data_IF_364032736758
#
_entry.id   IF_364032736758
#
_cell.length_a   1.000
_cell.length_b   1.000
_cell.length_c   1.000
_cell.angle_alpha   90.00
_cell.angle_beta   90.00
_cell.angle_gamma   90.00
#
_symmetry.space_group_name_H-M   'P 1'
#
loop_
_entity.id
_entity.type
_entity.pdbx_description
1 polymer ?
#
# COMPACT_ATOMS: atom_id res chain seq x y z
N UNK A 1 12.00 -52.54 -29.41
CA UNK A 1 12.13 -52.11 -30.46
C UNK A 1 10.53 -51.01 -30.83
N UNK A 2 10.56 -49.66 -30.48
CA UNK A 2 10.57 -48.86 -31.23
C UNK A 2 10.30 -48.33 -32.67
N UNK A 3 9.51 -47.63 -33.27
CA UNK A 3 9.86 -45.88 -33.17
C UNK A 3 8.32 -45.72 -33.68
N UNK A 4 7.64 -44.58 -33.28
CA UNK A 4 7.67 -43.09 -33.51
C UNK A 4 7.43 -42.45 -34.92
N UNK A 5 6.62 -41.49 -34.74
CA UNK A 5 6.25 -40.17 -35.26
C UNK A 5 5.24 -39.25 -35.15
N UNK A 6 5.75 -37.90 -34.15
CA UNK A 6 5.89 -36.33 -34.58
C UNK A 6 4.72 -36.19 -35.55
N UNK A 7 4.25 -35.22 -35.00
CA UNK A 7 4.45 -33.77 -34.97
C UNK A 7 3.50 -32.38 -35.34
N UNK A 8 3.45 -31.99 -34.96
CA UNK A 8 4.06 -29.99 -34.39
C UNK A 8 3.26 -29.56 -33.63
N UNK A 9 3.99 -28.68 -32.74
CA UNK A 9 4.05 -27.26 -32.72
C UNK A 9 2.41 -26.56 -32.73
N UNK A 10 2.53 -25.54 -31.54
CA UNK A 10 2.86 -24.48 -31.43
C UNK A 10 3.36 -23.77 -30.23
N UNK A 11 4.32 -23.01 -29.85
CA UNK A 11 4.81 -22.63 -28.66
C UNK A 11 4.18 -21.25 -28.71
N UNK A 12 3.77 -20.45 -27.63
CA UNK A 12 4.17 -18.93 -27.43
C UNK A 12 4.63 -18.66 -25.82
N UNK A 13 5.90 -18.18 -26.18
CA UNK A 13 7.11 -18.17 -25.35
C UNK A 13 6.86 -16.33 -24.67
N UNK A 14 6.13 -16.28 -23.29
CA UNK A 14 6.47 -14.75 -23.16
C UNK A 14 6.76 -14.86 -21.57
N UNK A 15 7.86 -14.75 -20.79
CA UNK A 15 8.41 -14.88 -19.38
C UNK A 15 7.60 -13.83 -18.82
N UNK A 16 6.91 -14.33 -17.69
CA UNK A 16 5.92 -13.20 -15.92
C UNK A 16 6.86 -13.19 -15.58
N UNK A 17 7.38 -12.22 -14.99
CA UNK A 17 8.13 -12.24 -14.06
C UNK A 17 7.89 -12.14 -12.44
N UNK A 18 6.98 -12.93 -12.09
CA UNK A 18 6.39 -12.74 -10.40
C UNK A 18 6.39 -14.66 -10.70
N UNK A 19 7.46 -14.48 -9.20
CA UNK A 19 7.93 -15.66 -8.97
C UNK A 19 6.67 -16.82 -7.81
N UNK A 20 6.37 -17.69 -8.17
CA UNK A 20 5.90 -18.76 -7.91
C UNK A 20 6.98 -19.69 -7.40
N UNK A 21 6.81 -20.71 -6.33
CA UNK A 21 7.85 -21.45 -5.47
C UNK A 21 8.06 -22.64 -6.41
N UNK A 22 6.94 -23.18 -7.26
CA UNK A 22 7.03 -24.10 -8.47
C UNK A 22 6.54 -23.38 -9.45
N UNK A 23 7.61 -23.50 -10.87
CA UNK A 23 7.12 -23.41 -12.45
C UNK A 23 6.40 -24.14 -13.03
N UNK A 24 5.99 -25.03 -12.66
CA UNK A 24 5.54 -26.15 -13.19
C UNK A 24 3.45 -25.62 -12.82
N UNK A 25 3.17 -24.58 -12.62
CA UNK A 25 2.15 -25.18 -11.91
C UNK A 25 1.30 -23.91 -12.59
N UNK A 26 0.33 -23.88 -12.89
CA UNK A 26 -0.87 -22.60 -13.82
C UNK A 26 -0.95 -21.62 -12.79
N UNK A 27 -0.83 -20.18 -12.67
CA UNK A 27 -1.00 -19.65 -11.76
C UNK A 27 -2.92 -19.15 -11.70
N UNK A 28 -3.16 -19.14 -10.19
CA UNK A 28 -4.65 -18.86 -10.41
C UNK A 28 -5.08 -17.80 -11.02
N UNK A 29 -6.06 -17.67 -12.29
CA UNK A 29 -6.81 -16.73 -12.48
C UNK A 29 -8.05 -16.51 -12.27
N UNK A 30 -7.69 -15.35 -11.09
CA UNK A 30 -9.21 -14.48 -10.80
C UNK A 30 -10.17 -14.16 -12.17
N UNK A 31 -11.25 -14.96 -12.03
CA UNK A 31 -12.51 -14.47 -13.15
C UNK A 31 -13.65 -13.56 -12.88
N UNK A 32 -13.32 -13.66 -11.50
CA UNK A 32 -15.00 -12.88 -10.65
C UNK A 32 -15.01 -12.30 -9.42
N UNK A 33 -15.22 -11.42 -8.86
CA UNK A 33 -15.19 -11.09 -7.65
C UNK A 33 -16.77 -10.88 -6.75
N UNK A 34 -16.88 -11.45 -5.74
CA UNK A 34 -18.19 -10.73 -5.04
C UNK A 34 -18.14 -10.42 -3.31
N UNK A 35 -18.63 -9.69 -2.81
CA UNK A 35 -18.06 -9.09 -1.36
C UNK A 35 -16.44 -9.10 -1.18
N UNK A 36 -15.94 -9.84 -0.40
CA UNK A 36 -14.93 -10.57 0.21
C UNK A 36 -14.07 -11.95 -0.60
N UNK A 37 -15.10 -12.19 -1.63
CA UNK A 37 -14.77 -13.48 -2.52
C UNK A 37 -14.29 -12.92 -3.94
N UNK A 38 -12.70 -13.86 -4.06
CA UNK A 38 -12.59 -13.84 -5.19
C UNK A 38 -13.25 -15.57 -5.99
N UNK A 39 -13.35 -15.69 -7.26
CA UNK A 39 -14.12 -16.49 -8.10
C UNK A 39 -12.69 -17.17 -8.84
N UNK A 40 -12.36 -18.36 -8.72
CA UNK A 40 -11.14 -18.34 -10.49
C UNK A 40 -11.55 -19.19 -11.29
N UNK A 41 -11.20 -19.56 -12.45
CA UNK A 41 -11.31 -19.68 -13.57
C UNK A 41 -11.76 -21.34 -12.96
N UNK A 42 -11.11 -22.05 -12.54
CA UNK A 42 -11.46 -23.32 -12.19
C UNK A 42 -12.69 -23.84 -11.36
N UNK A 43 -13.39 -22.71 -10.65
CA UNK A 43 -14.35 -22.44 -9.96
C UNK A 43 -14.47 -22.63 -8.45
N UNK A 44 -13.24 -22.46 -7.83
CA UNK A 44 -12.67 -22.10 -6.80
C UNK A 44 -13.11 -20.83 -6.07
N UNK A 45 -13.69 -21.25 -4.90
CA UNK A 45 -13.88 -19.53 -4.48
C UNK A 45 -12.96 -19.47 -3.45
N UNK A 46 -12.04 -18.30 -3.24
CA UNK A 46 -11.34 -17.68 -2.18
C UNK A 46 -11.87 -16.43 -1.43
N UNK A 47 -11.57 -16.79 -0.09
CA UNK A 47 -12.39 -15.44 0.85
C UNK A 47 -10.46 -14.38 0.22
N UNK A 48 -11.01 -13.42 -0.11
CA UNK A 48 -9.93 -12.63 -0.31
C UNK A 48 -10.18 -11.51 1.20
N UNK A 49 -9.09 -12.24 2.13
CA UNK A 49 -8.44 -11.32 2.58
C UNK A 49 -7.48 -10.21 2.78
N UNK A 50 -7.35 -9.90 1.66
CA UNK A 50 -5.88 -9.22 1.64
C UNK A 50 -6.45 -7.77 0.82
N UNK A 51 -6.59 -6.73 1.98
CA UNK A 51 -7.36 -5.68 2.19
C UNK A 51 -6.38 -4.70 0.89
N UNK A 52 -5.69 -4.93 -0.15
CA UNK A 52 -4.83 -4.29 -0.96
C UNK A 52 -5.48 -4.41 -2.38
N UNK A 53 -6.34 -5.21 -2.68
CA UNK A 53 -7.14 -5.45 -3.66
C UNK A 53 -8.57 -4.83 -3.74
N UNK A 54 -8.39 -3.67 -3.29
CA UNK A 54 -9.51 -2.80 -3.87
C UNK A 54 -10.47 -2.81 -5.04
N UNK A 55 -9.43 -2.79 -5.99
CA UNK A 55 -9.99 -2.57 -7.37
C UNK A 55 -11.06 -3.37 -7.87
N UNK A 56 -10.59 -5.15 -7.20
CA UNK A 56 -11.52 -5.71 -7.16
C UNK A 56 -13.15 -6.03 -6.52
N UNK A 57 -13.23 -5.43 -5.43
CA UNK A 57 -13.90 -5.05 -4.62
C UNK A 57 -15.07 -3.96 -4.77
N UNK A 58 -14.56 -2.73 -5.47
CA UNK A 58 -15.17 -1.81 -5.83
C UNK A 58 -15.57 -1.86 -7.21
N UNK A 59 -14.66 -2.57 -8.00
CA UNK A 59 -15.00 -2.51 -9.36
C UNK A 59 -16.03 -3.75 -9.88
N UNK A 60 -16.24 -4.46 -9.28
CA UNK A 60 -16.96 -5.66 -9.89
C UNK A 60 -18.44 -6.28 -8.96
N UNK A 61 -19.05 -5.57 -8.26
CA UNK A 61 -20.09 -6.29 -8.16
C UNK A 61 -20.97 -5.42 -6.66
N UNK A 62 -20.34 -4.35 -5.81
CA UNK A 62 -21.00 -3.45 -4.76
C UNK A 62 -21.41 -2.70 -5.00
N UNK A 63 -22.80 -2.07 -4.75
CA UNK A 63 -23.66 -0.91 -4.85
C UNK A 63 -22.32 0.19 -3.96
N UNK A 64 -21.74 1.09 -5.27
CA UNK A 64 -21.18 2.16 -4.70
C UNK A 64 -21.72 2.53 -3.01
N UNK A 65 -23.00 2.84 -3.13
CA UNK A 65 -23.58 3.65 -2.10
C UNK A 65 -23.41 2.41 -0.18
N UNK A 66 -23.37 1.80 -0.87
CA UNK A 66 -22.74 0.95 0.38
C UNK A 66 -21.21 0.78 0.68
N UNK A 67 -20.24 1.13 -0.03
CA UNK A 67 -19.12 1.54 0.19
C UNK A 67 -18.56 3.04 1.06
N UNK A 68 -18.17 2.97 2.14
CA UNK A 68 -18.18 3.95 2.83
C UNK A 68 -16.45 4.53 2.79
N UNK A 69 -15.29 3.86 2.26
CA UNK A 69 -14.01 3.80 2.42
C UNK A 69 -13.31 2.49 1.40
N UNK A 70 -11.93 3.19 0.99
CA UNK A 70 -10.76 2.48 0.83
C UNK A 70 -9.77 2.96 1.85
N UNK A 71 -9.40 1.46 1.89
CA UNK A 71 -7.75 1.54 2.52
C UNK A 71 -6.82 1.07 1.82
N UNK A 72 -5.79 1.50 1.92
CA UNK A 72 -4.46 0.57 1.53
C UNK A 72 -3.04 1.23 2.39
N UNK A 73 -1.64 0.35 2.17
CA UNK A 73 -0.29 0.92 2.25
C UNK A 73 0.32 2.06 1.12
N UNK A 74 0.61 2.68 1.36
CA UNK A 74 0.96 3.46 0.21
C UNK A 74 2.21 2.97 -0.38
N UNK A 75 2.95 2.04 0.52
CA UNK A 75 4.08 0.99 0.22
C UNK A 75 3.58 0.55 1.05
N UNK A 76 3.63 -1.19 0.77
CA UNK A 76 3.09 -2.43 2.00
C UNK A 76 4.26 -2.69 2.28
N UNK A 77 4.25 -2.71 3.38
CA UNK A 77 5.81 -3.50 4.24
C UNK A 77 5.69 -4.63 4.68
N UNK A 78 5.29 -5.27 5.42
CA UNK A 78 5.64 -6.90 5.66
C UNK A 78 4.82 -7.96 5.12
N UNK A 79 3.73 -7.44 4.42
CA UNK A 79 2.97 -8.24 3.50
C UNK A 79 3.38 -8.66 2.45
N UNK A 80 3.85 -7.73 1.82
CA UNK A 80 4.38 -7.84 0.20
C UNK A 80 5.96 -7.93 0.11
N UNK A 81 6.49 -7.64 1.38
CA UNK A 81 7.94 -7.40 1.36
C UNK A 81 8.47 -6.04 0.18
N UNK A 82 7.73 -4.64 1.13
CA UNK A 82 8.60 -3.42 0.19
C UNK A 82 8.02 -3.13 -1.31
N UNK A 83 6.60 -3.60 -1.29
CA UNK A 83 6.05 -3.84 -2.90
C UNK A 83 5.34 -2.44 -2.90
N UNK A 84 6.16 -1.26 -3.73
CA UNK A 84 5.14 0.02 -4.23
C UNK A 84 4.11 -0.29 -5.50
N UNK A 85 3.10 0.53 -4.91
CA UNK A 85 2.23 0.22 -5.98
C UNK A 85 2.48 0.47 -7.75
N UNK A 86 1.89 0.11 -8.52
CA UNK A 86 2.28 0.32 -10.08
C UNK A 86 2.13 1.51 -10.18
N UNK A 87 2.59 2.21 -11.11
CA UNK A 87 2.50 3.70 -11.35
C UNK A 87 0.80 4.07 -12.10
N UNK A 88 0.54 5.44 -11.36
CA UNK A 88 -1.05 5.73 -11.64
C UNK A 88 -2.05 4.88 -10.92
N UNK A 89 -1.55 3.61 -9.64
CA UNK A 89 -2.41 2.80 -9.00
C UNK A 89 -3.62 4.31 -8.22
N UNK A 90 -2.79 4.69 -7.59
CA UNK A 90 -3.48 5.31 -6.56
C UNK A 90 -4.57 6.53 -6.96
N UNK A 91 -3.69 7.12 -8.18
CA UNK A 91 -4.00 8.20 -9.43
C UNK A 91 -5.74 7.54 -9.02
N UNK A 92 -5.51 6.72 -10.14
CA UNK A 92 -6.53 5.97 -10.30
C UNK A 92 -8.19 5.35 -9.24
N UNK A 93 -7.09 4.75 -7.88
CA UNK A 93 -8.13 4.75 -6.79
C UNK A 93 -8.56 5.84 -6.30
N UNK A 94 -8.26 7.02 -6.33
CA UNK A 94 -8.33 8.44 -5.45
C UNK A 94 -9.96 8.84 -6.59
N UNK A 95 -9.41 8.61 -7.91
CA UNK A 95 -10.57 9.26 -8.84
C UNK A 95 -11.67 8.36 -8.87
N UNK A 96 -12.03 6.96 -8.10
CA UNK A 96 -12.70 6.29 -8.32
C UNK A 96 -13.41 6.70 -6.86
N UNK A 97 -12.67 6.80 -5.93
CA UNK A 97 -13.15 7.21 -4.51
C UNK A 97 -13.90 8.51 -4.84
N UNK A 98 -13.83 9.46 -5.58
CA UNK A 98 -14.36 10.80 -5.46
C UNK A 98 -15.41 10.73 -6.56
N UNK A 99 -15.44 9.80 -7.68
CA UNK A 99 -16.69 9.68 -8.43
C UNK A 99 -17.49 9.37 -7.36
N UNK A 100 -17.33 7.94 -6.37
CA UNK A 100 -18.30 7.26 -5.59
C UNK A 100 -18.81 7.57 -4.31
N UNK A 101 -17.94 8.87 -3.97
CA UNK A 101 -18.17 9.50 -2.45
C UNK A 101 -17.65 8.69 -1.53
N UNK A 102 -16.62 7.67 -1.68
CA UNK A 102 -16.26 6.71 -0.87
C UNK A 102 -15.05 8.06 -0.48
N UNK A 103 -14.23 7.12 1.07
CA UNK A 103 -13.03 7.66 1.82
C UNK A 103 -12.09 7.51 0.93
N UNK A 104 -10.72 8.35 0.80
CA UNK A 104 -9.85 7.40 -0.12
C UNK A 104 -8.85 7.70 1.66
N UNK A 105 -8.28 6.31 2.39
CA UNK A 105 -7.39 6.07 3.57
C UNK A 105 -6.16 5.41 2.93
N UNK A 106 -5.16 6.12 3.90
CA UNK A 106 -3.97 5.87 3.34
C UNK A 106 -3.05 5.39 4.61
N UNK A 107 -2.90 4.30 4.88
CA UNK A 107 -2.12 3.61 6.24
C UNK A 107 -0.93 3.92 5.44
N UNK A 108 0.13 4.86 6.61
CA UNK A 108 1.38 5.09 6.06
C UNK A 108 2.10 4.98 7.65
N UNK A 109 1.64 4.06 8.38
CA UNK A 109 2.18 3.59 9.99
C UNK A 109 3.67 2.82 9.61
N UNK A 110 3.98 2.26 8.25
CA UNK A 110 5.08 1.48 8.02
C UNK A 110 6.07 2.23 7.18
N UNK A 111 5.06 3.00 5.94
CA UNK A 111 6.35 3.68 4.87
C UNK A 111 5.93 5.39 4.91
N UNK A 112 5.69 5.38 5.85
CA UNK A 112 5.21 7.61 6.37
C UNK A 112 6.46 7.33 7.21
N UNK A 113 6.61 8.77 7.90
CA UNK A 113 7.55 9.49 8.16
C UNK A 113 8.69 9.60 7.79
N UNK A 114 9.53 10.18 6.43
CA UNK A 114 10.48 9.76 5.94
C UNK A 114 10.74 8.75 5.37
N UNK A 115 10.19 7.51 5.76
CA UNK A 115 10.83 6.25 5.00
C UNK A 115 11.27 6.34 3.68
N UNK A 116 10.31 6.78 3.01
CA UNK A 116 10.24 6.40 1.12
C UNK A 116 11.28 7.62 0.79
N UNK A 117 11.47 8.57 1.42
CA UNK A 117 12.48 9.65 0.90
C UNK A 117 11.46 11.16 0.85
N UNK A 118 10.36 10.80 1.32
CA UNK A 118 9.43 11.59 1.50
C UNK A 118 8.75 11.98 3.07
N UNK A 119 8.16 12.48 3.22
CA UNK A 119 7.34 13.01 4.69
C UNK A 119 6.18 11.58 4.72
N UNK A 120 5.49 11.92 3.71
CA UNK A 120 4.07 10.64 3.74
C UNK A 120 4.68 10.30 2.41
N UNK A 121 4.75 8.71 2.34
CA UNK A 121 4.99 8.48 1.18
C UNK A 121 3.98 8.89 -0.17
N UNK A 122 2.58 9.12 0.06
CA UNK A 122 1.71 9.76 -1.21
C UNK A 122 2.33 10.73 -1.82
N UNK A 123 2.90 11.38 -1.34
CA UNK A 123 3.86 12.58 -2.38
C UNK A 123 4.71 11.98 -3.41
N UNK A 124 4.79 10.44 -2.97
CA UNK A 124 5.65 10.47 -4.35
C UNK A 124 4.24 9.77 -5.46
N UNK A 125 2.59 9.74 -5.36
CA UNK A 125 2.10 9.91 -5.90
C UNK A 125 1.42 10.96 -6.51
N UNK A 126 0.94 11.12 -8.07
CA UNK A 126 0.32 11.80 -8.98
C UNK A 126 -1.15 12.09 -8.33
N UNK A 127 -1.76 12.51 -6.87
CA UNK A 127 -2.70 12.35 -6.25
C UNK A 127 -3.43 14.15 -6.78
N UNK A 128 -4.80 13.85 -6.95
CA UNK A 128 -5.76 15.65 -7.02
C UNK A 128 -5.28 16.55 -5.67
N UNK A 129 -5.60 15.28 -4.56
CA UNK A 129 -5.67 16.14 -3.23
C UNK A 129 -5.05 15.27 -2.34
N UNK A 130 -4.84 15.38 -0.92
CA UNK A 130 -4.59 14.16 0.21
C UNK A 130 -5.64 13.61 0.33
N UNK A 131 -4.92 12.20 1.43
CA UNK A 131 -5.98 11.83 1.52
C UNK A 131 -6.89 11.99 2.77
N UNK A 132 -8.21 11.34 2.19
CA UNK A 132 -9.34 12.30 3.11
C UNK A 132 -9.05 11.41 5.00
N UNK A 133 -8.46 10.40 4.84
CA UNK A 133 -7.63 9.85 6.13
C UNK A 133 -6.59 9.27 6.29
N UNK A 134 -5.43 10.08 6.91
CA UNK A 134 -3.86 9.06 7.18
C UNK A 134 -3.57 8.53 8.51
N UNK A 135 -3.02 7.24 8.28
CA UNK A 135 -3.16 6.84 10.05
C UNK A 135 -1.39 6.29 9.50
N UNK A 136 -0.46 6.74 10.96
CA UNK A 136 0.67 7.01 10.98
C UNK A 136 1.24 6.90 12.68
N UNK A 137 2.22 5.83 12.63
CA UNK A 137 2.75 5.54 13.94
C UNK A 137 4.35 5.33 13.92
N UNK A 138 5.06 4.15 14.40
CA UNK A 138 6.53 3.85 14.19
C UNK A 138 7.50 5.21 13.90
N UNK A 139 7.83 4.80 13.04
CA UNK A 139 9.01 6.78 12.95
C UNK A 139 8.09 7.99 13.53
N UNK A 140 6.79 8.10 13.41
CA UNK A 140 6.07 9.43 14.68
C UNK A 140 6.79 9.18 16.21
N UNK A 141 7.00 8.18 16.61
CA UNK A 141 7.76 7.75 18.33
C UNK A 141 9.14 7.69 17.74
N UNK A 142 9.98 7.12 16.50
CA UNK A 142 10.77 6.95 16.24
C UNK A 142 11.91 5.36 17.66
N UNK A 143 10.93 4.74 18.36
CA UNK A 143 11.20 3.90 19.32
C UNK A 143 11.36 4.73 20.57
N UNK A 144 11.10 6.04 20.67
CA UNK A 144 11.31 7.01 21.83
C UNK A 144 9.99 6.54 22.71
N UNK A 145 8.62 6.89 22.29
CA UNK A 145 7.63 6.25 23.07
C UNK A 145 6.42 5.86 22.19
N UNK A 146 5.61 5.08 22.03
CA UNK A 146 4.76 4.66 22.11
C UNK A 146 3.80 5.68 21.07
N UNK A 147 3.46 6.23 20.10
CA UNK A 147 2.93 7.19 19.49
C UNK A 147 2.44 6.61 18.10
N UNK A 148 0.70 7.41 17.90
CA UNK A 148 0.08 6.64 16.42
C UNK A 148 -0.81 8.03 16.72
N UNK A 149 -0.61 8.64 15.34
CA UNK A 149 -1.91 9.82 14.59
C UNK A 149 -2.84 9.17 13.87
N UNK A 150 -4.32 9.75 13.90
CA UNK A 150 -4.93 9.66 12.56
C UNK A 150 -4.99 10.74 11.83
N UNK A 151 -4.63 11.39 10.80
CA UNK A 151 -5.00 12.28 10.66
C UNK A 151 -6.22 12.62 9.67
N UNK A 152 -6.97 13.56 9.29
CA UNK A 152 -7.79 13.87 8.54
C UNK A 152 -8.19 14.93 8.40
N UNK A 153 -8.80 14.95 6.73
CA UNK A 153 -8.85 16.12 5.94
C UNK A 153 -9.81 17.04 6.61
N UNK A 154 -9.99 18.22 6.24
CA UNK A 154 -11.08 19.35 6.53
C UNK A 154 -12.85 18.72 6.07
N UNK A 155 -13.15 18.08 5.00
CA UNK A 155 -14.00 16.98 4.46
C UNK A 155 -14.45 16.47 5.48
N UNK A 156 -13.30 15.68 6.35
CA UNK A 156 -13.94 14.68 7.26
C UNK A 156 -14.37 15.53 8.46
N UNK A 157 -13.31 16.74 8.76
CA UNK A 157 -13.30 17.42 10.51
C UNK A 157 -14.96 18.00 10.23
N UNK A 158 -15.30 19.00 8.73
CA UNK A 158 -16.51 19.98 8.30
C UNK A 158 -17.76 18.87 8.61
N UNK A 159 -17.60 17.55 8.10
CA UNK A 159 -18.78 16.36 8.79
C UNK A 159 -19.11 16.21 10.08
N UNK A 160 -18.31 16.47 11.11
CA UNK A 160 -18.90 16.17 12.17
C UNK A 160 -18.75 17.66 13.27
N UNK A 161 -18.27 18.95 12.64
CA UNK A 161 -18.65 20.19 13.29
C UNK A 161 -19.97 20.58 12.24
N UNK A 162 -20.62 20.09 11.47
CA UNK A 162 -21.88 20.14 11.14
C UNK A 162 -23.18 19.53 11.52
N UNK A 163 -22.24 18.31 11.90
CA UNK A 163 -23.24 17.44 12.43
C UNK A 163 -23.64 17.67 13.78
N UNK A 164 -22.93 16.21 14.20
CA UNK A 164 -22.72 15.70 15.96
C UNK A 164 -22.49 17.14 16.46
N UNK A 165 -21.61 17.89 16.27
CA UNK A 165 -20.18 18.97 16.56
C UNK A 165 -19.52 17.76 18.06
N UNK A 166 -19.85 16.80 17.70
CA UNK A 166 -19.01 15.96 18.21
C UNK A 166 -18.44 14.16 17.81
N UNK A 167 -16.59 14.46 18.12
CA UNK A 167 -16.12 13.03 17.77
C UNK A 167 -16.07 11.93 18.70
N UNK A 168 -17.20 11.03 18.61
CA UNK A 168 -17.42 10.20 20.07
C UNK A 168 -16.16 9.03 19.92
N UNK A 169 -14.72 9.15 20.16
CA UNK A 169 -14.12 8.09 20.78
C UNK A 169 -12.78 8.64 21.43
N UNK A 170 -12.21 7.82 22.17
CA UNK A 170 -11.34 7.86 23.18
C UNK A 170 -10.69 6.91 23.78
N UNK A 171 -9.34 7.19 24.21
CA UNK A 171 -8.61 6.19 24.13
C UNK A 171 -8.28 6.88 26.03
N UNK A 172 -7.93 6.29 27.26
CA UNK A 172 -7.12 6.77 28.45
C UNK A 172 -5.98 7.29 28.15
N UNK A 173 -5.16 7.25 27.34
CA UNK A 173 -4.09 7.69 27.12
C UNK A 173 -3.34 8.31 25.65
N UNK A 174 -4.87 8.78 25.38
CA UNK A 174 -4.87 9.80 24.36
C UNK A 174 -4.08 11.07 24.31
N UNK A 175 -3.75 11.59 23.29
CA UNK A 175 -2.72 12.53 23.54
C UNK A 175 -1.75 13.13 24.93
N UNK A 176 -1.55 11.86 25.33
CA UNK A 176 -0.25 11.44 26.49
C UNK A 176 0.51 12.51 26.40
N UNK A 177 0.85 13.81 27.45
CA UNK A 177 1.71 14.52 27.00
C UNK A 177 3.30 14.52 26.60
N UNK A 178 3.72 13.05 27.62
CA UNK A 178 5.03 12.72 27.34
C UNK A 178 5.56 12.27 25.96
N UNK A 179 4.29 11.72 25.21
CA UNK A 179 4.66 10.88 23.94
C UNK A 179 4.56 11.99 23.03
N UNK A 180 3.81 12.97 22.94
CA UNK A 180 3.74 14.25 22.46
C UNK A 180 4.47 15.11 22.11
N UNK A 181 5.14 15.35 23.20
CA UNK A 181 6.42 15.64 23.65
C UNK A 181 7.86 14.92 22.85
N UNK A 182 7.97 13.43 23.23
CA UNK A 182 8.71 12.72 22.26
C UNK A 182 8.65 12.86 20.64
N UNK A 183 7.16 12.74 19.87
CA UNK A 183 7.22 12.99 18.69
C UNK A 183 7.47 14.21 18.59
N UNK A 184 7.40 15.54 19.23
CA UNK A 184 7.60 16.66 18.50
C UNK A 184 9.21 17.11 18.86
N UNK A 185 10.09 15.88 19.28
CA UNK A 185 11.33 16.26 19.45
C UNK A 185 12.08 15.75 17.91
N UNK A 186 11.36 14.30 17.73
CA UNK A 186 11.65 13.20 16.25
C UNK A 186 11.61 14.16 15.12
N UNK A 187 10.52 14.80 15.21
CA UNK A 187 9.92 15.79 13.73
C UNK A 187 10.72 16.52 13.74
N UNK A 188 11.06 17.40 14.93
CA UNK A 188 12.39 18.77 14.86
C UNK A 188 13.91 18.10 14.81
N UNK A 189 13.93 16.54 14.86
CA UNK A 189 15.36 16.19 14.50
C UNK A 189 15.29 16.08 13.28
N UNK A 190 14.16 15.16 12.45
CA UNK A 190 14.03 14.71 11.30
C UNK A 190 14.48 16.33 10.08
N UNK A 191 13.81 17.36 11.07
CA UNK A 191 14.15 18.37 10.04
C UNK A 191 15.36 19.22 9.96
N UNK A 192 15.79 18.73 11.29
CA UNK A 192 17.09 19.98 11.51
C UNK A 192 18.57 19.07 10.92
N UNK A 193 18.28 17.98 10.92
CA UNK A 193 19.11 17.00 10.24
C UNK A 193 18.98 16.47 9.00
N UNK A 194 17.63 17.69 8.12
CA UNK A 194 17.42 16.48 6.79
C UNK A 194 17.45 15.39 6.86
N UNK A 195 16.79 14.57 7.77
CA UNK A 195 16.48 12.98 7.26
C UNK A 195 16.03 12.47 6.21
N UNK A 196 14.66 13.22 5.83
CA UNK A 196 14.20 12.63 4.97
C UNK A 196 14.58 13.06 3.95
N UNK A 197 15.17 14.01 3.45
CA UNK A 197 16.49 14.38 2.13
C UNK A 197 17.11 13.24 2.23
N UNK A 198 17.93 12.80 3.28
CA UNK A 198 19.04 11.86 3.40
C UNK A 198 18.83 10.41 2.89
N UNK A 199 17.09 10.21 3.85
CA UNK A 199 16.75 8.99 3.45
C UNK A 199 16.26 8.49 1.89
N UNK A 200 15.76 9.99 0.82
CA UNK A 200 15.87 9.74 0.03
C UNK A 200 17.49 9.13 -1.02
N UNK A 201 18.51 9.91 -0.72
CA UNK A 201 19.93 9.83 -1.42
C UNK A 201 20.22 8.82 -0.90
N UNK A 202 20.34 7.99 0.09
CA UNK A 202 21.19 7.19 0.48
C UNK A 202 20.00 5.84 -0.11
N UNK A 203 18.61 6.01 -0.17
CA UNK A 203 18.11 4.85 -0.53
C UNK A 203 18.23 4.77 -2.52
N UNK A 204 18.36 5.90 -2.70
CA UNK A 204 18.94 5.72 -4.39
C UNK A 204 20.33 5.26 -4.73
N UNK A 205 21.11 5.28 -3.55
CA UNK A 205 22.94 4.71 -3.68
C UNK A 205 22.49 3.41 -3.18
N UNK A 206 21.83 3.05 -2.18
CA UNK A 206 21.41 1.43 -2.16
C UNK A 206 21.20 0.70 -3.21
N UNK A 207 19.88 1.07 -3.57
CA UNK A 207 19.01 0.59 -4.98
C UNK A 207 20.14 0.02 -5.55
N UNK A 208 20.76 1.43 -6.18
CA UNK A 208 22.23 1.37 -7.44
C UNK A 208 22.78 0.21 -7.24
N UNK A 209 23.32 0.15 -5.80
CA UNK A 209 24.66 -0.45 -5.25
C UNK A 209 23.75 -1.93 -5.60
N UNK A 210 22.61 -2.43 -4.81
CA UNK A 210 21.94 -3.72 -4.88
C UNK A 210 21.71 -4.12 -6.13
N UNK A 211 21.35 -3.25 -6.97
CA UNK A 211 21.16 -3.65 -8.58
C UNK A 211 22.61 -4.06 -8.89
N UNK A 212 23.53 -3.25 -8.96
CA UNK A 212 25.08 -3.70 -9.37
C UNK A 212 25.50 -4.76 -9.19
N UNK A 213 25.58 -5.57 -8.07
CA UNK A 213 26.08 -6.76 -7.04
C UNK A 213 25.53 -7.75 -7.51
N UNK A 214 23.31 -7.43 -6.95
CA UNK A 214 23.02 -8.83 -7.01
C UNK A 214 22.23 -8.62 -8.21
N UNK A 215 21.94 -7.78 -9.01
CA UNK A 215 20.64 -7.49 -10.32
C UNK A 215 20.61 -8.65 -11.12
N UNK A 216 22.19 -9.38 -11.35
CA UNK A 216 22.03 -10.00 -12.35
C UNK A 216 22.26 -12.32 -11.00
N UNK A 217 22.17 -11.97 -10.14
CA UNK A 217 22.36 -12.82 -9.19
C UNK A 217 21.08 -14.38 -9.49
N UNK A 218 21.88 -15.51 -9.72
CA UNK A 218 20.52 -16.42 -10.05
C UNK A 218 19.43 -16.98 -8.94
N UNK A 219 19.93 -16.13 -7.74
CA UNK A 219 18.90 -16.64 -6.38
C UNK A 219 17.88 -15.18 -6.44
N UNK A 220 18.08 -13.98 -6.79
CA UNK A 220 17.93 -13.03 -6.67
C UNK A 220 16.41 -12.59 -7.71
N UNK A 221 15.25 -12.26 -7.48
CA UNK A 221 14.03 -13.03 -8.38
C UNK A 221 13.67 -10.86 -9.01
N UNK A 222 14.09 -10.27 -7.94
CA UNK A 222 13.53 -8.45 -7.82
C UNK A 222 14.29 -7.83 -7.09
N UNK A 223 14.47 -6.48 -7.12
CA UNK A 223 15.32 -5.50 -6.39
C UNK A 223 14.30 -4.35 -6.27
N UNK A 224 13.46 -4.31 -5.44
CA UNK A 224 12.47 -2.76 -5.55
C UNK A 224 12.88 -1.97 -3.79
#
# INVERSE_FOLDING_TARGET
MTSASTSASTTFNVPSHVFYRNLNVEPLYAVRAEGNYIYLKDGRKLLDGFGDTAVTAIGHELDPHTVAAFFAETVVGATTGCTPAVPGYFKAMREVCDRHGALFVLDEIMCGMGRTGKMHAWQWEDLSSPPDIQTIAKGLGSGYAPMAAVLISAKVADVFAAGSGVFVNGFTYQAHAVGCRAALEVLKVMKEDELVEQCNQRGLFLEKALKEQLGNHPHVGDIR
#
